data_IF_540612082740
#
_entry.id   IF_540612082740
#
_cell.length_a   1.000
_cell.length_b   1.000
_cell.length_c   1.000
_cell.angle_alpha   90.00
_cell.angle_beta   90.00
_cell.angle_gamma   90.00
#
_symmetry.space_group_name_H-M   'P 1'
#
loop_
_entity.id
_entity.type
_entity.pdbx_description
1 polymer ?
#
# COMPACT_ATOMS: atom_id res chain seq x y z
N UNK A 1 -15.41 -2.44 7.56
CA UNK A 1 -14.44 -1.78 8.14
C UNK A 1 -14.47 -0.18 7.58
N UNK A 2 -14.88 1.01 8.47
CA UNK A 2 -15.09 2.34 7.89
C UNK A 2 -13.79 3.11 7.81
N UNK A 3 -13.90 3.97 7.23
CA UNK A 3 -12.83 5.48 7.16
C UNK A 3 -13.01 6.22 8.17
N UNK A 4 -11.80 6.27 9.10
CA UNK A 4 -11.85 6.80 10.40
C UNK A 4 -11.59 8.11 9.81
N UNK A 5 -10.71 8.86 9.09
CA UNK A 5 -10.15 10.20 8.49
C UNK A 5 -8.75 10.04 9.12
N UNK A 6 -8.35 11.42 9.12
CA UNK A 6 -6.98 11.48 9.24
C UNK A 6 -6.41 10.89 10.88
N UNK A 7 -4.88 10.53 11.17
CA UNK A 7 -4.88 10.57 12.48
C UNK A 7 -4.82 11.55 13.69
N UNK A 8 -5.44 11.18 14.49
CA UNK A 8 -6.14 12.14 15.93
C UNK A 8 -5.70 11.39 16.95
N UNK A 9 -5.36 11.96 18.20
CA UNK A 9 -5.40 11.43 19.50
C UNK A 9 -6.48 10.92 19.77
N UNK A 10 -7.51 10.89 19.80
CA UNK A 10 -8.54 10.05 20.31
C UNK A 10 -9.26 9.08 18.58
N UNK A 11 -8.47 8.16 17.90
CA UNK A 11 -8.93 7.64 16.62
C UNK A 11 -10.00 6.71 16.62
N UNK A 12 -11.30 6.95 15.87
CA UNK A 12 -12.39 6.15 16.33
C UNK A 12 -12.11 4.77 15.25
N UNK A 13 -12.89 3.76 15.44
CA UNK A 13 -12.72 2.26 15.27
C UNK A 13 -12.65 2.25 13.30
N UNK A 14 -11.40 2.41 12.77
CA UNK A 14 -12.02 1.98 11.38
C UNK A 14 -10.09 2.20 10.70
N UNK A 15 -10.36 2.65 9.91
CA UNK A 15 -9.24 3.02 8.29
C UNK A 15 -8.48 4.09 8.65
N UNK A 16 -7.33 4.43 9.16
CA UNK A 16 -6.80 5.58 9.76
C UNK A 16 -6.44 6.77 8.20
N UNK A 17 -7.56 6.54 7.59
CA UNK A 17 -7.15 6.90 6.32
C UNK A 17 -8.78 7.62 5.76
N UNK A 18 -8.58 9.04 5.05
CA UNK A 18 -10.05 9.85 4.13
C UNK A 18 -10.44 8.89 3.29
N UNK A 19 -12.04 8.90 3.53
CA UNK A 19 -12.18 8.65 2.33
C UNK A 19 -11.86 8.78 0.77
N UNK A 20 -12.17 10.08 0.76
CA UNK A 20 -11.54 11.07 -0.18
C UNK A 20 -10.14 10.77 -0.69
N UNK A 21 -9.32 11.14 0.17
CA UNK A 21 -8.00 10.52 -0.43
C UNK A 21 -7.69 9.37 -1.08
N UNK A 22 -8.52 8.12 -0.47
CA UNK A 22 -8.80 6.35 -1.42
C UNK A 22 -9.17 6.52 -2.50
N UNK A 23 -10.14 7.34 -2.49
CA UNK A 23 -10.86 7.59 -4.29
C UNK A 23 -9.99 8.00 -5.17
N UNK A 24 -9.43 9.16 -4.39
CA UNK A 24 -8.16 9.82 -4.88
C UNK A 24 -7.20 9.20 -5.49
N UNK A 25 -6.33 8.51 -4.55
CA UNK A 25 -5.34 7.20 -4.60
C UNK A 25 -5.68 6.71 -6.01
N UNK A 26 -7.20 5.56 -5.88
CA UNK A 26 -7.92 4.42 -7.07
C UNK A 26 -8.08 4.99 -8.05
N UNK A 27 -8.17 5.95 -8.22
CA UNK A 27 -8.75 7.12 -9.83
C UNK A 27 -7.40 7.68 -10.30
N UNK A 28 -6.45 7.63 -9.14
CA UNK A 28 -4.54 8.49 -10.30
C UNK A 28 -4.42 6.83 -10.62
N UNK A 29 -4.24 6.06 -9.68
CA UNK A 29 -4.10 4.84 -9.93
C UNK A 29 -4.37 4.13 -11.12
N UNK A 30 -5.89 4.04 -11.32
CA UNK A 30 -6.13 3.42 -12.51
C UNK A 30 -5.64 4.38 -13.94
N UNK A 31 -5.66 5.58 -13.97
CA UNK A 31 -5.15 6.29 -15.29
C UNK A 31 -3.70 5.80 -15.46
N UNK A 32 -2.94 5.87 -14.18
CA UNK A 32 -1.44 5.48 -14.43
C UNK A 32 -1.00 3.55 -15.01
N UNK A 33 -2.03 3.11 -14.86
CA UNK A 33 -2.09 1.58 -15.24
C UNK A 33 -2.52 1.33 -16.92
N UNK A 34 -3.23 2.59 -17.36
CA UNK A 34 -3.46 2.45 -18.83
C UNK A 34 -3.17 3.36 -19.64
N UNK A 35 -1.84 3.34 -20.03
CA UNK A 35 -1.53 4.22 -21.03
C UNK A 35 -1.89 4.39 -22.59
N UNK A 36 -2.80 3.39 -23.02
CA UNK A 36 -3.36 3.44 -24.10
C UNK A 36 -4.87 4.05 -23.87
N UNK A 37 -5.18 4.83 -23.20
CA UNK A 37 -6.51 5.66 -22.69
C UNK A 37 -6.28 6.86 -22.83
N UNK A 38 -7.56 7.35 -22.96
CA UNK A 38 -7.70 8.62 -22.86
C UNK A 38 -7.65 9.18 -21.37
N UNK A 39 -7.72 9.95 -20.94
CA UNK A 39 -6.82 10.63 -19.44
C UNK A 39 -5.63 9.44 -18.30
N UNK A 40 -4.28 9.00 -19.29
CA UNK A 40 -3.50 8.47 -19.07
C UNK A 40 -2.75 9.85 -18.35
N UNK A 41 -1.89 9.35 -17.24
CA UNK A 41 -1.07 9.98 -16.75
C UNK A 41 0.07 9.89 -16.01
N UNK A 42 1.35 10.48 -16.14
CA UNK A 42 2.25 10.03 -15.81
C UNK A 42 2.23 9.53 -14.55
N UNK A 43 3.16 8.70 -13.55
CA UNK A 43 2.99 8.29 -12.47
C UNK A 43 4.09 9.10 -11.59
N UNK A 44 4.62 10.51 -12.47
CA UNK A 44 5.58 11.40 -11.62
C UNK A 44 5.22 12.19 -10.47
N UNK A 45 3.82 11.95 -10.26
CA UNK A 45 3.52 12.78 -9.19
C UNK A 45 2.18 12.70 -8.34
N UNK A 46 2.48 11.73 -7.17
CA UNK A 46 0.86 11.59 -6.61
C UNK A 46 1.79 11.55 -4.95
N UNK A 47 0.95 13.02 -4.61
CA UNK A 47 1.10 13.99 -3.22
C UNK A 47 0.65 12.72 -2.16
N UNK A 48 -0.33 11.76 -2.41
CA UNK A 48 -0.75 10.73 -1.50
C UNK A 48 0.15 9.65 -1.24
N UNK A 49 0.92 9.81 -2.39
CA UNK A 49 2.19 8.23 -2.25
C UNK A 49 3.39 9.13 -1.59
N UNK A 50 3.67 9.55 -1.20
CA UNK A 50 4.65 10.46 -0.45
C UNK A 50 3.85 10.70 1.52
N UNK A 51 2.61 10.47 1.30
CA UNK A 51 1.89 10.43 2.33
C UNK A 51 2.40 8.80 3.53
N UNK A 52 2.15 8.06 2.55
CA UNK A 52 2.27 6.65 2.66
C UNK A 52 3.59 6.02 2.88
N UNK A 53 4.76 6.73 2.53
CA UNK A 53 5.94 6.52 2.26
C UNK A 53 6.27 5.26 1.13
N UNK A 54 5.73 5.58 0.01
CA UNK A 54 5.44 4.36 -1.36
C UNK A 54 6.58 5.56 -1.94
N UNK A 55 7.22 4.53 -2.94
CA UNK A 55 7.59 5.25 -4.61
C UNK A 55 6.78 5.12 -5.54
N UNK A 56 6.59 6.00 -6.63
CA UNK A 56 5.59 5.78 -7.51
C UNK A 56 5.94 4.30 -8.51
N UNK A 57 7.22 3.94 -8.66
CA UNK A 57 7.15 2.79 -9.18
C UNK A 57 6.97 1.95 -8.33
N UNK A 58 7.43 1.77 -7.20
CA UNK A 58 7.09 0.90 -6.04
C UNK A 58 5.54 0.36 -6.28
N UNK A 59 4.57 1.45 -5.87
CA UNK A 59 3.38 1.81 -5.75
C UNK A 59 2.95 0.90 -7.49
N UNK A 60 3.07 1.35 -8.45
CA UNK A 60 2.88 1.08 -9.69
C UNK A 60 2.68 -0.48 -9.75
N UNK A 61 4.58 -0.93 -9.37
CA UNK A 61 4.03 -2.74 -9.08
C UNK A 61 3.39 -3.27 -8.08
N UNK A 62 3.41 -2.66 -6.71
CA UNK A 62 2.65 -3.11 -5.99
C UNK A 62 0.99 -3.21 -6.74
N UNK A 63 0.42 -2.20 -7.05
CA UNK A 63 -0.57 -2.12 -7.70
C UNK A 63 -0.92 -3.24 -8.90
N UNK A 64 -0.23 -3.97 -10.06
CA UNK A 64 0.10 -4.59 -11.28
C UNK A 64 0.41 -5.92 -11.08
N UNK A 65 1.45 -6.16 -10.02
CA UNK A 65 1.64 -7.66 -9.59
C UNK A 65 1.33 -7.77 -8.46
N UNK A 66 0.41 -7.50 -7.54
CA UNK A 66 0.35 -8.02 -6.03
C UNK A 66 0.38 -9.05 -6.04
N UNK A 67 -0.29 -10.14 -6.62
CA UNK A 67 -0.37 -11.69 -6.17
C UNK A 67 1.10 -12.26 -7.09
N UNK A 68 1.56 -11.71 -7.95
CA UNK A 68 2.88 -12.31 -8.76
C UNK A 68 4.18 -12.07 -7.32
N UNK A 69 3.98 -10.92 -6.79
CA UNK A 69 5.31 -10.67 -5.89
C UNK A 69 4.89 -11.55 -4.81
N UNK A 70 4.07 -11.41 -4.03
CA UNK A 70 3.25 -11.73 -2.78
C UNK A 70 2.53 -13.06 -2.61
N UNK A 71 3.23 -13.98 -1.76
CA UNK A 71 2.36 -15.45 -1.87
C UNK A 71 1.63 -15.71 -0.69
N UNK A 72 1.73 -14.65 0.31
CA UNK A 72 1.38 -14.70 2.04
C UNK A 72 1.01 -13.37 3.05
N UNK A 73 1.47 -13.16 4.06
CA UNK A 73 1.65 -12.23 4.93
C UNK A 73 2.36 -11.15 3.55
N UNK A 74 2.29 -9.77 4.34
CA UNK A 74 2.93 -8.35 3.50
C UNK A 74 2.55 -7.73 4.29
N UNK A 75 3.35 -6.71 5.10
CA UNK A 75 3.53 -5.66 5.53
C UNK A 75 4.77 -5.01 6.31
N UNK A 76 4.83 -3.88 6.94
CA UNK A 76 5.94 -3.56 7.63
C UNK A 76 7.17 -4.77 7.88
N UNK A 77 8.47 -4.20 8.15
CA UNK A 77 9.05 -6.11 8.69
C UNK A 77 8.62 -5.92 9.87
N UNK A 78 8.63 -5.11 10.72
CA UNK A 78 8.22 -5.28 12.64
C UNK A 78 7.18 -6.26 12.62
N UNK A 79 6.06 -5.47 11.53
CA UNK A 79 4.74 -6.20 12.03
C UNK A 79 4.70 -7.90 11.32
N UNK A 80 5.22 -8.29 10.20
CA UNK A 80 5.75 -9.36 10.08
C UNK A 80 6.01 -9.98 11.03
N UNK A 81 7.06 -10.08 11.87
CA UNK A 81 8.41 -10.15 12.72
C UNK A 81 6.87 -10.85 14.26
N UNK A 82 5.88 -9.66 14.43
CA UNK A 82 5.19 -9.97 15.66
C UNK A 82 4.21 -11.46 14.99
N UNK A 83 3.82 -10.71 13.49
CA UNK A 83 2.53 -12.10 12.88
C UNK A 83 3.31 -13.86 12.68
N UNK A 84 4.88 -13.59 12.52
CA UNK A 84 5.38 -15.28 12.41
C UNK A 84 5.27 -15.47 14.21
N UNK A 85 6.04 -14.48 14.95
CA UNK A 85 5.99 -14.99 16.68
C UNK A 85 4.57 -15.78 17.16
N UNK A 86 3.54 -14.93 16.85
CA UNK A 86 1.99 -15.48 17.03
C UNK A 86 1.93 -16.51 16.20
N UNK A 87 1.56 -16.68 15.32
CA UNK A 87 1.21 -17.70 14.38
C UNK A 87 2.36 -18.93 15.06
N UNK A 88 3.45 -18.75 15.48
CA UNK A 88 4.96 -19.67 15.95
C UNK A 88 5.33 -20.37 14.32
N UNK A 89 5.41 -19.61 13.50
CA UNK A 89 5.70 -19.59 12.26
C UNK A 89 7.40 -19.42 11.77
N UNK A 90 8.45 -20.24 11.60
CA UNK A 90 9.69 -19.70 11.83
C UNK A 90 10.26 -19.28 10.62
N UNK A 91 9.73 -19.22 9.44
CA UNK A 91 9.97 -18.73 8.26
C UNK A 91 8.92 -17.76 8.15
N UNK A 92 9.78 -16.40 7.72
CA UNK A 92 9.63 -14.96 7.57
C UNK A 92 9.33 -14.45 5.79
N UNK A 93 8.20 -15.29 5.60
CA UNK A 93 8.03 -15.29 4.05
C UNK A 93 7.47 -13.56 3.33
N UNK A 94 8.24 -13.76 2.26
CA UNK A 94 7.72 -12.17 1.48
C UNK A 94 9.05 -11.03 2.35
N UNK A 95 9.24 -11.53 3.00
CA UNK A 95 9.98 -10.24 4.61
C UNK A 95 11.15 -9.04 3.03
N UNK A 96 11.72 -9.74 2.19
CA UNK A 96 12.95 -8.86 1.30
C UNK A 96 12.03 -8.19 -0.13
N UNK A 97 10.66 -8.81 -0.29
CA UNK A 97 10.02 -8.10 -0.83
C UNK A 97 9.30 -6.78 -0.31
N UNK A 98 8.92 -7.19 1.13
CA UNK A 98 8.35 -5.77 1.66
C UNK A 98 9.07 -4.70 2.51
N UNK A 99 10.82 -5.35 2.59
CA UNK A 99 11.69 -4.48 2.28
C UNK A 99 11.84 -3.54 1.13
N UNK A 100 11.71 -4.03 0.02
CA UNK A 100 11.83 -3.46 -1.14
C UNK A 100 10.84 -2.73 -1.65
N UNK A 101 9.56 -3.11 -1.77
CA UNK A 101 8.31 -2.20 -1.94
C UNK A 101 7.86 -1.69 -0.87
N UNK A 102 7.77 -1.72 0.00
CA UNK A 102 6.73 -1.16 1.37
C UNK A 102 7.83 -0.58 2.60
N UNK A 103 9.21 -0.06 2.08
CA UNK A 103 10.08 1.16 2.82
C UNK A 103 10.00 2.08 2.27
#
# INVERSE_FOLDING_TARGET
MRFAGMPRQIMPKGLPFELKSYLELVELTGRCMREDKRGFIESTHFPLLERINISPENWLKLTTQFTRVFRGAVGRPASQESYCENLKRKRRANISNCEKLLA
#
